data_IF_207255555058
#
_entry.id   IF_207255555058
#
_cell.length_a   1.000
_cell.length_b   1.000
_cell.length_c   1.000
_cell.angle_alpha   90.00
_cell.angle_beta   90.00
_cell.angle_gamma   90.00
#
_symmetry.space_group_name_H-M   'P 1'
#
loop_
_entity.id
_entity.type
_entity.pdbx_description
1 polymer ?
#
# COMPACT_ATOMS: atom_id res chain seq x y z
N UNK A 1 17.63 28.47 -2.66
CA UNK A 1 17.80 29.44 -2.60
C UNK A 1 18.34 31.06 -1.20
N UNK A 2 19.00 30.08 -0.21
CA UNK A 2 20.03 30.86 0.26
C UNK A 2 21.37 31.21 -0.16
N UNK A 3 21.85 30.48 -1.22
CA UNK A 3 22.80 30.43 -2.03
C UNK A 3 22.72 32.32 -3.06
N UNK A 4 22.03 31.72 -3.16
CA UNK A 4 21.35 33.26 -4.07
C UNK A 4 21.05 34.14 -3.21
N UNK A 5 20.60 34.28 -2.49
CA UNK A 5 20.78 35.66 -1.48
C UNK A 5 22.13 35.86 -0.89
N UNK A 6 22.41 34.94 -0.27
CA UNK A 6 24.00 35.70 -0.38
C UNK A 6 24.60 36.34 -1.18
N UNK A 7 24.71 35.33 -2.69
CA UNK A 7 25.06 36.48 -3.57
C UNK A 7 24.63 37.75 -3.92
N UNK A 8 23.18 37.86 -3.84
CA UNK A 8 22.73 38.69 -4.14
C UNK A 8 23.00 39.93 -2.71
N UNK A 9 22.85 39.52 -1.60
CA UNK A 9 23.19 40.22 -0.74
C UNK A 9 24.92 41.04 -0.70
N UNK A 10 26.06 40.46 -0.92
CA UNK A 10 27.39 40.59 -1.22
C UNK A 10 27.43 41.91 -2.49
N UNK A 11 26.60 41.55 -3.39
CA UNK A 11 26.23 42.94 -4.34
C UNK A 11 25.40 44.13 -4.27
N UNK A 12 25.01 44.27 -2.65
CA UNK A 12 24.06 45.30 -2.42
C UNK A 12 25.51 46.55 -1.45
N UNK A 13 25.13 47.36 -1.87
CA UNK A 13 25.83 48.43 -0.40
C UNK A 13 25.29 48.70 0.18
N UNK A 14 26.17 49.36 1.37
CA UNK A 14 25.58 49.49 2.43
C UNK A 14 24.94 51.06 2.02
N UNK A 15 24.46 51.54 1.57
CA UNK A 15 23.64 53.01 1.23
C UNK A 15 22.38 52.70 0.55
N UNK A 16 21.91 51.46 0.32
CA UNK A 16 20.82 51.32 -0.23
C UNK A 16 20.00 50.30 0.16
N UNK A 17 18.69 50.95 0.36
CA UNK A 17 17.64 50.46 1.59
C UNK A 17 17.00 48.79 1.15
N UNK A 18 17.47 47.86 1.04
CA UNK A 18 17.39 46.28 1.39
C UNK A 18 15.81 46.31 2.00
N UNK A 19 15.01 45.70 0.91
CA UNK A 19 13.98 45.05 1.59
C UNK A 19 13.99 43.72 1.25
N UNK A 20 13.63 42.56 2.48
CA UNK A 20 13.80 40.90 1.99
C UNK A 20 12.88 40.43 0.54
N UNK A 21 12.21 41.01 0.33
CA UNK A 21 11.34 41.25 -1.09
C UNK A 21 12.23 41.46 -2.24
N UNK A 22 13.12 42.49 -1.93
CA UNK A 22 14.51 42.77 -3.30
C UNK A 22 15.79 41.54 -2.92
N UNK A 23 15.86 41.23 -1.89
CA UNK A 23 16.59 39.83 -2.12
C UNK A 23 16.52 38.92 -2.29
N UNK A 24 14.91 38.10 -2.03
CA UNK A 24 14.48 37.01 -2.42
C UNK A 24 14.12 36.87 -3.97
N UNK A 25 14.80 35.98 -4.86
CA UNK A 25 14.39 35.52 -5.93
C UNK A 25 13.92 34.12 -6.18
N UNK A 26 12.74 34.49 -6.58
CA UNK A 26 12.07 33.37 -6.58
C UNK A 26 12.05 31.83 -7.74
N UNK A 27 12.77 32.84 -8.86
CA UNK A 27 12.82 32.03 -10.24
C UNK A 27 13.13 30.76 -9.76
N UNK A 28 14.23 30.16 -8.81
CA UNK A 28 15.08 29.13 -8.70
C UNK A 28 14.01 28.08 -8.33
N UNK A 29 12.97 28.27 -7.33
CA UNK A 29 12.24 27.83 -6.80
C UNK A 29 11.22 27.25 -7.50
N UNK A 30 10.68 28.47 -8.87
CA UNK A 30 9.67 28.09 -9.75
C UNK A 30 10.45 27.12 -10.93
N UNK A 31 11.28 27.56 -11.27
CA UNK A 31 12.67 26.68 -12.11
C UNK A 31 12.25 25.16 -11.70
N UNK A 32 12.55 24.79 -10.69
CA UNK A 32 12.59 22.95 -10.07
C UNK A 32 10.93 22.88 -9.88
N UNK A 33 10.38 23.18 -9.63
CA UNK A 33 8.89 22.93 -9.49
C UNK A 33 8.44 22.69 -11.15
N UNK A 34 8.67 23.58 -11.82
CA UNK A 34 8.23 23.48 -13.64
C UNK A 34 9.48 22.47 -14.09
N UNK A 35 10.26 21.96 -13.90
CA UNK A 35 11.27 20.99 -14.25
C UNK A 35 10.55 19.48 -13.18
N UNK A 36 10.07 19.60 -12.48
CA UNK A 36 9.54 18.81 -11.86
C UNK A 36 8.08 18.52 -12.50
N UNK A 37 7.38 19.46 -13.06
CA UNK A 37 5.86 19.00 -13.41
C UNK A 37 6.05 18.76 -15.00
N UNK A 38 6.98 18.99 -15.58
CA UNK A 38 7.09 19.11 -17.16
C UNK A 38 8.54 18.26 -17.64
N UNK A 39 9.11 17.29 -16.98
CA UNK A 39 10.50 16.76 -16.86
C UNK A 39 9.97 15.12 -16.35
N UNK A 40 9.50 15.34 -15.36
CA UNK A 40 9.18 13.96 -14.15
C UNK A 40 8.50 12.89 -14.88
N UNK A 41 8.44 11.69 -14.87
CA UNK A 41 7.69 10.79 -15.09
C UNK A 41 6.66 10.38 -14.77
N UNK A 42 6.58 10.63 -12.94
CA UNK A 42 5.72 10.22 -12.06
C UNK A 42 5.00 11.81 -12.59
N UNK A 43 4.85 12.77 -12.76
CA UNK A 43 4.20 13.88 -12.98
C UNK A 43 3.34 13.34 -14.79
N UNK A 44 1.88 12.64 -14.26
CA UNK A 44 1.35 12.28 -15.34
C UNK A 44 -0.27 13.08 -15.30
N UNK A 45 -0.70 12.86 -16.84
CA UNK A 45 -2.08 13.51 -16.85
C UNK A 45 -3.33 12.87 -16.17
N UNK A 46 -3.88 13.10 -15.81
CA UNK A 46 -4.75 12.07 -14.62
C UNK A 46 -5.98 11.88 -16.11
N UNK A 47 -5.93 10.49 -15.82
CA UNK A 47 -7.12 9.61 -16.37
C UNK A 47 -8.45 9.87 -16.10
N UNK A 48 -9.43 10.85 -16.52
CA UNK A 48 -9.95 11.11 -15.84
C UNK A 48 -11.84 10.74 -16.84
N UNK A 49 -11.19 9.36 -18.26
CA UNK A 49 -12.12 8.60 -18.62
C UNK A 49 -13.95 8.44 -17.87
N UNK A 50 -13.47 8.48 -16.84
CA UNK A 50 -14.87 8.17 -15.68
C UNK A 50 -13.94 7.78 -14.40
N UNK A 51 -15.14 7.93 -13.26
CA UNK A 51 -14.60 8.00 -11.96
C UNK A 51 -13.79 6.82 -11.73
N UNK A 52 -14.05 5.33 -11.65
CA UNK A 52 -13.31 4.33 -11.53
C UNK A 52 -11.71 4.11 -11.80
N UNK A 53 -11.83 5.06 -13.08
CA UNK A 53 -10.18 4.93 -13.86
C UNK A 53 -9.15 6.18 -13.20
N UNK A 54 -9.95 7.33 -12.72
CA UNK A 54 -9.31 8.21 -12.01
C UNK A 54 -8.81 7.74 -10.85
N UNK A 55 -9.76 6.43 -10.15
CA UNK A 55 -9.31 6.22 -8.69
C UNK A 55 -7.94 5.19 -8.76
N UNK A 56 -8.05 4.52 -10.06
CA UNK A 56 -7.01 3.60 -10.41
C UNK A 56 -5.86 4.57 -10.64
N UNK A 57 -6.24 5.44 -11.35
CA UNK A 57 -4.42 5.68 -12.17
C UNK A 57 -4.31 6.26 -10.57
N UNK A 58 -4.76 6.90 -9.44
CA UNK A 58 -4.12 7.72 -8.61
C UNK A 58 -3.56 6.61 -7.31
N UNK A 59 -4.39 5.34 -7.72
CA UNK A 59 -3.36 3.85 -6.72
C UNK A 59 -2.38 2.95 -7.67
N UNK A 60 -2.22 3.89 -8.71
CA UNK A 60 -1.16 3.04 -9.43
C UNK A 60 0.41 3.01 -8.51
N UNK A 61 0.98 2.33 -8.63
CA UNK A 61 2.35 1.99 -8.09
C UNK A 61 3.12 1.55 -9.36
N UNK A 62 4.38 2.38 -9.30
CA UNK A 62 5.69 1.60 -9.90
C UNK A 62 6.89 1.48 -9.65
N UNK A 63 7.73 0.85 -10.01
CA UNK A 63 9.06 -0.03 -9.80
C UNK A 63 10.30 1.62 -10.33
N UNK A 64 9.63 1.79 -11.34
CA UNK A 64 9.91 2.67 -12.37
C UNK A 64 10.32 4.16 -11.94
N UNK A 65 11.07 5.09 -12.47
CA UNK A 65 11.34 6.38 -11.98
C UNK A 65 12.86 7.09 -11.31
N UNK A 66 12.78 8.08 -10.95
CA UNK A 66 13.72 8.58 -10.40
C UNK A 66 14.53 7.62 -9.16
N UNK A 67 15.55 7.44 -9.44
CA UNK A 67 15.84 6.29 -8.05
C UNK A 67 15.27 4.72 -8.55
N UNK A 68 14.63 4.12 -8.97
CA UNK A 68 14.05 2.86 -9.52
C UNK A 68 14.48 2.49 -10.49
N UNK A 69 13.95 1.22 -10.89
CA UNK A 69 14.73 0.49 -11.58
C UNK A 69 14.21 0.51 -13.59
N UNK A 70 15.48 0.69 -14.17
CA UNK A 70 14.83 0.78 -16.08
C UNK A 70 14.56 -0.63 -16.15
N UNK A 71 13.42 -0.71 -17.15
CA UNK A 71 12.46 -1.50 -18.23
C UNK A 71 13.89 -2.64 -18.37
N UNK A 72 15.08 -2.31 -18.98
CA UNK A 72 16.05 -2.85 -19.44
C UNK A 72 16.61 -4.24 -18.29
N UNK A 73 16.49 -3.24 -16.95
CA UNK A 73 17.09 -4.53 -16.36
C UNK A 73 16.38 -4.91 -14.83
N UNK A 74 15.14 -4.75 -15.45
CA UNK A 74 14.05 -5.62 -14.83
C UNK A 74 13.84 -7.20 -15.03
N UNK A 75 14.64 -7.68 -14.23
CA UNK A 75 14.68 -9.00 -14.21
C UNK A 75 13.49 -10.02 -13.79
N UNK A 76 13.26 -10.98 -14.33
CA UNK A 76 11.96 -12.18 -14.24
C UNK A 76 11.33 -12.07 -12.11
N UNK A 77 12.22 -11.95 -11.20
CA UNK A 77 11.82 -12.08 -9.80
C UNK A 77 11.44 -10.40 -9.37
N UNK A 78 11.72 -9.75 -10.09
CA UNK A 78 11.33 -8.05 -9.89
C UNK A 78 9.75 -7.88 -10.44
N UNK A 79 9.58 -8.83 -11.50
CA UNK A 79 8.38 -8.58 -11.88
C UNK A 79 6.75 -9.82 -11.61
N UNK A 80 7.66 -10.96 -10.44
CA UNK A 80 7.12 -12.02 -9.70
C UNK A 80 6.36 -11.06 -8.61
N UNK A 81 5.05 -11.90 -8.51
CA UNK A 81 4.04 -11.43 -7.27
C UNK A 81 5.23 -12.48 -6.21
N UNK A 82 5.17 -11.66 -4.85
CA UNK A 82 5.79 -12.23 -3.51
C UNK A 82 4.53 -11.99 -2.91
N UNK A 83 4.89 -13.19 -1.94
CA UNK A 83 3.89 -13.17 -0.55
C UNK A 83 3.13 -12.06 0.41
N UNK A 84 4.87 -10.98 0.46
CA UNK A 84 4.86 -9.73 0.95
C UNK A 84 3.46 -8.68 0.43
N UNK A 85 2.77 -9.04 -0.52
CA UNK A 85 2.20 -8.03 -1.27
C UNK A 85 0.43 -8.70 -1.40
N UNK A 86 0.54 -9.53 -0.97
CA UNK A 86 -0.90 -10.15 -0.03
C UNK A 86 -1.49 -9.46 0.74
N UNK A 87 -2.35 -8.75 0.38
CA UNK A 87 -3.39 -7.42 0.60
C UNK A 87 -3.09 -5.94 0.65
N UNK A 88 -1.67 -6.25 0.10
CA UNK A 88 -1.31 -4.92 -0.06
C UNK A 88 -0.92 -4.37 -1.57
N UNK A 89 -0.74 -5.48 -2.35
CA UNK A 89 -0.87 -4.65 -3.99
C UNK A 89 -1.57 -6.04 -4.84
N UNK A 90 -2.16 -5.41 -5.90
CA UNK A 90 -3.56 -6.21 -6.48
C UNK A 90 -2.46 -7.43 -7.36
N UNK A 91 -2.69 -8.73 -7.11
CA UNK A 91 -1.96 -9.71 -7.88
C UNK A 91 -2.75 -10.06 -9.43
N UNK A 92 -4.02 -9.32 -9.30
CA UNK A 92 -4.45 -9.87 -10.89
C UNK A 92 -4.31 -8.83 -11.59
N UNK A 93 -4.23 -7.42 -11.06
CA UNK A 93 -4.07 -6.48 -12.36
C UNK A 93 -2.59 -5.99 -12.32
N UNK A 94 -2.23 -6.52 -13.52
CA UNK A 94 -0.99 -5.81 -14.33
C UNK A 94 -0.88 -5.57 -15.62
N UNK A 95 -0.56 -4.30 -15.92
CA UNK A 95 -0.29 -4.20 -17.22
C UNK A 95 0.13 -5.41 -18.51
N UNK A 96 -0.61 -5.33 -19.90
CA UNK A 96 0.74 -6.50 -20.81
C UNK A 96 1.65 -6.35 -21.55
N UNK A 97 2.89 -6.28 -21.83
CA UNK A 97 3.83 -6.40 -22.11
C UNK A 97 5.00 -5.86 -21.83
N UNK A 98 5.86 -4.64 -22.06
CA UNK A 98 6.90 -4.64 -21.41
C UNK A 98 6.89 -4.27 -19.72
N UNK A 99 5.82 -3.49 -19.65
CA UNK A 99 5.64 -3.15 -18.09
C UNK A 99 4.96 -4.14 -17.27
N UNK A 100 5.08 -5.35 -17.30
CA UNK A 100 4.65 -6.45 -16.51
C UNK A 100 5.36 -7.13 -15.22
N UNK A 101 4.63 -6.80 -13.93
CA UNK A 101 5.34 -6.71 -13.04
C UNK A 101 5.75 -5.64 -12.32
N UNK A 102 5.73 -4.44 -13.23
CA UNK A 102 6.52 -3.32 -13.01
C UNK A 102 5.72 -2.41 -12.62
N UNK A 103 4.90 -2.23 -12.96
CA UNK A 103 3.40 -1.22 -12.71
C UNK A 103 2.09 -2.12 -11.99
N UNK A 104 1.97 -1.61 -10.59
CA UNK A 104 1.09 -2.50 -9.95
C UNK A 104 0.11 -1.48 -9.69
N UNK A 105 -1.06 -2.13 -9.18
CA UNK A 105 -2.13 -1.27 -8.05
C UNK A 105 -2.28 -1.53 -6.45
N UNK A 106 -2.70 -0.32 -6.05
CA UNK A 106 -2.69 -0.74 -4.51
C UNK A 106 -4.10 -1.60 -4.20
N UNK A 107 -3.44 -2.49 -3.57
CA UNK A 107 -5.28 -3.53 -2.98
C UNK A 107 -5.76 -2.79 -2.47
N UNK A 108 -6.84 -2.97 -2.34
CA UNK A 108 -8.63 -1.90 -2.15
C UNK A 108 -8.32 -1.25 -0.37
N UNK A 109 -8.11 -2.39 0.28
CA UNK A 109 -8.02 -1.53 1.71
C UNK A 109 -6.52 -1.40 2.63
N UNK A 110 -5.59 -0.98 1.15
CA UNK A 110 -4.10 -1.28 1.65
C UNK A 110 -3.91 0.34 2.10
N UNK A 111 -2.72 0.56 2.89
CA UNK A 111 -2.97 2.01 2.90
C UNK A 111 -1.29 2.35 3.35
N UNK A 112 -0.58 3.34 2.91
CA UNK A 112 1.03 3.68 3.14
C UNK A 112 0.93 4.17 4.53
N UNK A 113 1.72 3.68 5.58
CA UNK A 113 1.82 4.60 7.05
C UNK A 113 3.17 5.00 6.72
N UNK A 114 3.42 6.04 8.08
CA UNK A 114 4.32 7.18 7.94
C UNK A 114 5.95 7.13 7.33
N UNK A 115 6.39 5.76 7.66
CA UNK A 115 7.10 5.25 7.14
C UNK A 115 7.55 5.11 5.25
N UNK A 116 6.41 5.11 4.97
CA UNK A 116 6.50 4.56 3.86
C UNK A 116 6.44 3.27 3.76
N UNK A 117 5.80 2.20 4.26
CA UNK A 117 5.36 0.77 4.11
C UNK A 117 3.84 1.05 3.58
N UNK A 118 4.16 -0.11 2.64
CA UNK A 118 2.54 -0.65 2.98
C UNK A 118 1.80 -1.59 3.64
N UNK A 119 0.73 -1.24 4.47
CA UNK A 119 0.23 -2.01 5.46
C UNK A 119 -1.19 -2.48 4.85
N UNK A 120 -1.86 -3.60 5.51
CA UNK A 120 -3.05 -4.13 5.35
C UNK A 120 -3.78 -4.35 6.83
N UNK A 121 -4.97 -4.52 6.63
CA UNK A 121 -5.88 -4.73 7.58
C UNK A 121 -6.11 -5.99 8.67
N UNK A 122 -6.12 -6.34 9.40
CA UNK A 122 -6.77 -7.69 9.87
C UNK A 122 -7.48 -7.50 11.06
N UNK A 123 -8.11 -8.36 11.61
CA UNK A 123 -9.01 -8.50 12.34
C UNK A 123 -8.31 -9.22 13.69
N UNK A 124 -8.37 -8.85 14.66
CA UNK A 124 -8.12 -9.29 15.95
C UNK A 124 -9.07 -10.57 16.19
N UNK A 125 -8.45 -11.19 17.21
CA UNK A 125 -9.34 -12.85 17.59
C UNK A 125 -8.70 -12.63 19.04
N UNK A 126 -10.40 -12.75 19.80
CA UNK A 126 -10.45 -12.81 21.45
C UNK A 126 -10.15 -14.31 21.76
N UNK A 127 -9.56 -14.77 22.54
CA UNK A 127 -9.48 -16.55 23.11
C UNK A 127 -9.99 -16.35 24.24
N UNK A 128 -11.71 -16.79 24.79
CA UNK A 128 -11.98 -17.02 26.11
C UNK A 128 -12.12 -18.87 26.41
N UNK A 129 -11.91 -18.91 27.75
CA UNK A 129 -12.06 -19.87 28.29
C UNK A 129 -13.66 -20.19 28.53
N UNK A 130 -14.60 -21.01 28.33
CA UNK A 130 -15.80 -21.32 28.46
C UNK A 130 -16.04 -22.73 28.30
N UNK A 131 -16.64 -23.24 30.01
CA UNK A 131 -17.07 -24.47 29.94
C UNK A 131 -15.38 -25.79 30.01
N UNK A 132 -14.53 -25.17 30.24
CA UNK A 132 -12.83 -25.60 30.40
C UNK A 132 -12.50 -25.83 28.46
N UNK A 133 -13.31 -25.20 27.42
CA UNK A 133 -13.26 -25.21 26.16
C UNK A 133 -12.74 -23.89 26.11
N UNK A 134 -11.39 -23.87 25.47
CA UNK A 134 -10.95 -22.21 24.65
C UNK A 134 -11.92 -22.55 23.33
N UNK A 135 -12.81 -21.14 23.62
CA UNK A 135 -13.51 -20.43 22.17
C UNK A 135 -12.97 -19.50 21.49
N UNK A 136 -13.21 -19.31 20.62
CA UNK A 136 -12.66 -17.76 19.52
C UNK A 136 -13.43 -16.92 19.33
N UNK A 137 -13.19 -15.67 19.54
CA UNK A 137 -14.15 -15.20 19.02
C UNK A 137 -13.77 -13.81 17.95
N UNK A 138 -14.98 -13.13 17.00
CA UNK A 138 -14.03 -12.45 16.22
C UNK A 138 -14.52 -10.80 17.09
N UNK A 139 -13.41 -10.38 16.79
CA UNK A 139 -12.55 -8.61 17.30
C UNK A 139 -13.23 -7.67 16.51
N UNK A 140 -14.07 -6.66 17.16
CA UNK A 140 -14.64 -5.33 16.02
C UNK A 140 -12.85 -4.83 15.92
N UNK A 141 -12.04 -5.16 16.63
CA UNK A 141 -10.64 -4.37 16.58
C UNK A 141 -10.10 -4.65 15.02
N UNK A 142 -9.46 -3.94 14.32
CA UNK A 142 -8.71 -3.68 13.20
C UNK A 142 -7.77 -3.11 13.64
N UNK A 143 -6.59 -3.91 12.93
CA UNK A 143 -5.39 -3.34 13.18
C UNK A 143 -4.51 -3.92 11.71
N UNK A 144 -3.42 -2.27 11.57
CA UNK A 144 -3.05 -2.41 10.62
C UNK A 144 -1.20 -3.20 10.57
N UNK A 145 -0.85 -4.40 9.40
CA UNK A 145 0.64 -4.25 9.59
C UNK A 145 0.91 -3.76 7.99
N UNK A 146 2.52 -3.95 8.54
CA UNK A 146 3.42 -4.07 7.22
C UNK A 146 3.15 -5.36 6.95
N UNK A 147 4.36 -5.42 5.44
CA UNK A 147 4.79 -7.08 5.42
C UNK A 147 5.39 -8.04 6.60
N UNK A 148 6.35 -6.96 7.16
CA UNK A 148 7.55 -7.92 8.37
C UNK A 148 6.88 -8.05 9.57
N UNK A 149 5.78 -6.67 10.15
CA UNK A 149 5.18 -7.43 10.93
C UNK A 149 3.93 -8.55 10.92
N UNK A 150 3.47 -9.17 9.86
CA UNK A 150 2.82 -9.78 9.10
C UNK A 150 3.35 -11.07 9.89
N UNK A 151 4.04 -11.71 9.96
CA UNK A 151 5.38 -12.75 9.32
C UNK A 151 5.38 -13.34 10.98
N UNK A 152 4.90 -12.66 12.01
CA UNK A 152 4.93 -12.70 13.41
C UNK A 152 3.98 -13.08 13.60
N UNK A 153 2.54 -13.08 12.81
CA UNK A 153 0.91 -13.83 13.01
C UNK A 153 0.35 -14.79 12.29
N UNK A 154 0.01 -15.63 12.90
CA UNK A 154 -0.92 -16.83 11.90
C UNK A 154 -2.19 -16.04 11.68
N UNK A 155 -2.48 -16.35 10.66
CA UNK A 155 -3.52 -15.60 9.72
C UNK A 155 -4.08 -16.20 9.25
N UNK A 156 -5.42 -16.04 9.43
CA UNK A 156 -6.56 -17.30 8.81
C UNK A 156 -7.30 -16.26 8.13
N UNK A 157 -7.85 -16.86 6.29
CA UNK A 157 -9.01 -15.96 5.97
C UNK A 157 -10.64 -15.38 6.26
N UNK A 158 -10.92 -14.41 5.89
CA UNK A 158 -12.08 -14.02 6.91
C UNK A 158 -13.06 -14.60 6.04
N UNK A 159 -13.46 -15.96 4.97
CA UNK A 159 -14.38 -16.68 4.98
C UNK A 159 -14.42 -17.41 6.47
N UNK A 160 -15.37 -17.03 7.21
CA UNK A 160 -15.57 -17.78 8.80
C UNK A 160 -16.93 -17.89 8.63
N UNK A 161 -17.39 -19.17 9.46
CA UNK A 161 -18.72 -19.13 9.88
C UNK A 161 -18.72 -18.92 11.54
N UNK A 162 -19.62 -17.98 12.05
CA UNK A 162 -19.49 -17.90 13.38
C UNK A 162 -21.05 -17.89 13.79
N UNK A 163 -21.16 -18.29 14.84
CA UNK A 163 -22.38 -18.47 15.84
C UNK A 163 -23.13 -16.74 15.71
N UNK A 164 -24.78 -17.14 16.50
CA UNK A 164 -25.40 -16.08 17.01
C UNK A 164 -24.63 -14.92 18.32
N UNK A 165 -23.71 -15.68 18.79
CA UNK A 165 -22.82 -15.03 19.80
C UNK A 165 -21.74 -14.56 19.61
N UNK A 166 -20.89 -14.76 17.43
CA UNK A 166 -19.47 -14.39 17.14
C UNK A 166 -18.90 -14.97 17.52
N UNK A 167 -18.77 -16.58 17.92
CA UNK A 167 -17.85 -17.27 18.09
C UNK A 167 -17.30 -18.31 16.83
N UNK A 168 -16.35 -18.39 16.50
CA UNK A 168 -16.07 -19.17 15.50
C UNK A 168 -16.15 -20.69 15.60
N UNK A 169 -17.14 -21.11 14.29
CA UNK A 169 -17.85 -22.40 14.46
C UNK A 169 -16.70 -24.00 13.88
N UNK A 170 -15.71 -23.21 13.16
CA UNK A 170 -15.05 -24.38 12.33
C UNK A 170 -13.96 -24.85 13.67
N UNK A 171 -13.42 -25.81 13.89
CA UNK A 171 -12.31 -25.89 14.75
C UNK A 171 -10.81 -26.22 14.00
N UNK A 172 -10.64 -26.40 12.60
CA UNK A 172 -9.84 -25.85 11.78
C UNK A 172 -9.74 -24.87 10.67
N UNK A 173 -9.02 -24.49 10.95
CA UNK A 173 -8.56 -23.49 9.75
C UNK A 173 -7.33 -23.15 8.97
N UNK A 174 -7.62 -22.63 7.61
CA UNK A 174 -6.33 -22.29 6.86
C UNK A 174 -5.70 -21.03 7.35
N UNK A 175 -4.28 -21.18 7.73
CA UNK A 175 -3.48 -20.66 8.17
C UNK A 175 -2.65 -19.84 7.23
N UNK A 176 -2.05 -18.82 7.25
CA UNK A 176 -1.02 -18.49 6.45
C UNK A 176 0.20 -17.90 7.61
N UNK A 177 1.28 -18.47 7.82
CA UNK A 177 2.24 -18.02 8.78
C UNK A 177 3.65 -18.09 7.94
N UNK A 178 4.98 -17.02 7.61
CA UNK A 178 5.78 -16.82 7.17
C UNK A 178 5.79 -17.02 6.24
N UNK A 179 5.11 -16.53 5.04
CA UNK A 179 4.49 -17.16 3.74
C UNK A 179 4.11 -18.66 3.04
N UNK A 180 3.67 -19.36 4.18
CA UNK A 180 3.44 -20.55 3.99
C UNK A 180 2.07 -21.07 4.38
N UNK A 181 1.71 -21.53 3.60
CA UNK A 181 0.15 -22.27 3.61
C UNK A 181 -0.22 -23.22 4.95
N UNK A 182 -0.96 -23.42 5.37
CA UNK A 182 -0.83 -24.58 6.71
C UNK A 182 -2.46 -24.41 7.05
N UNK A 183 -2.80 -26.49 7.33
CA UNK A 183 -3.77 -25.68 8.45
C UNK A 183 -3.41 -26.07 9.68
N UNK A 184 -4.43 -25.53 10.68
CA UNK A 184 -4.51 -25.53 12.17
C UNK A 184 -5.33 -25.51 12.89
N UNK A 185 -5.91 -25.84 14.42
CA UNK A 185 -6.56 -26.08 14.88
C UNK A 185 -7.21 -24.01 15.63
N UNK A 186 -8.06 -23.68 15.55
CA UNK A 186 -8.39 -22.23 15.62
C UNK A 186 -8.04 -21.55 17.00
N UNK A 187 -7.60 -22.16 17.97
CA UNK A 187 -6.84 -21.92 19.04
C UNK A 187 -5.88 -20.69 19.12
N UNK A 188 -4.80 -21.87 17.93
CA UNK A 188 -3.64 -21.06 17.34
C UNK A 188 -3.81 -19.85 16.25
N UNK A 189 -4.75 -19.14 16.07
CA UNK A 189 -4.95 -18.19 14.96
C UNK A 189 -5.22 -17.02 15.88
N UNK A 190 -4.01 -16.09 14.99
CA UNK A 190 -3.99 -14.72 16.12
C UNK A 190 -4.63 -13.82 15.86
N UNK A 191 -4.65 -14.00 14.13
CA UNK A 191 -5.95 -12.68 13.33
C UNK A 191 -6.41 -13.61 12.05
N UNK A 192 -7.15 -12.56 11.24
CA UNK A 192 -8.47 -13.03 10.19
C UNK A 192 -8.27 -12.03 9.56
N UNK A 193 -7.85 -11.71 8.37
CA UNK A 193 -8.25 -11.04 7.28
C UNK A 193 -9.82 -10.31 7.54
N UNK A 194 -9.53 -9.16 6.88
CA UNK A 194 -10.89 -8.10 7.63
C UNK A 194 -12.07 -8.54 6.54
N UNK A 195 -11.51 -8.98 5.38
CA UNK A 195 -12.87 -8.85 4.50
C UNK A 195 -11.72 -10.20 3.25
N UNK A 196 -12.74 -10.63 2.66
CA UNK A 196 -12.26 -11.42 1.38
C UNK A 196 -11.46 -10.63 0.67
N UNK A 197 -12.18 -9.14 -0.20
CA UNK A 197 -11.70 -8.50 -0.73
C UNK A 197 -10.62 -7.54 -0.87
N UNK A 198 -10.34 -8.10 0.81
CA UNK A 198 -8.77 -7.17 0.56
C UNK A 198 -7.70 -7.18 0.22
N UNK A 199 -7.62 -8.35 -0.86
CA UNK A 199 -6.29 -8.80 -1.75
C UNK A 199 -6.44 -8.46 -2.59
N UNK A 200 -7.78 -8.11 -3.34
CA UNK A 200 -7.75 -7.15 -4.79
C UNK A 200 -7.70 -6.17 -4.86
N UNK A 201 -7.24 -5.31 -6.16
CA UNK A 201 -7.14 -3.93 -6.21
C UNK A 201 -8.50 -3.46 -6.48
N UNK A 202 -9.15 -2.08 -6.83
CA UNK A 202 -10.63 -1.28 -7.22
C UNK A 202 -11.03 -1.73 -7.94
N UNK A 203 -10.72 -2.34 -9.10
CA UNK A 203 -11.45 -2.34 -10.60
C UNK A 203 -11.59 -3.90 -10.06
N UNK A 204 -10.05 -4.68 -10.37
CA UNK A 204 -10.63 -5.84 -9.65
C UNK A 204 -11.45 -6.44 -9.01
N UNK A 205 -12.09 -5.48 -7.58
CA UNK A 205 -12.62 -6.05 -6.58
C UNK A 205 -14.56 -5.78 -7.33
N UNK A 206 -14.73 -5.26 -7.90
CA UNK A 206 -15.59 -4.73 -8.84
C UNK A 206 -16.34 -6.17 -9.95
N UNK A 207 -15.35 -6.82 -9.95
CA UNK A 207 -15.45 -8.44 -11.07
C UNK A 207 -16.06 -8.79 -10.13
N UNK A 208 -17.57 -9.81 -10.37
CA UNK A 208 -18.56 -10.43 -9.62
C UNK A 208 -17.70 -11.96 -9.14
N UNK A 209 -17.89 -12.15 -7.74
CA UNK A 209 -16.99 -13.56 -7.79
C UNK A 209 -15.56 -13.64 -7.84
N UNK A 210 -14.91 -12.86 -8.34
CA UNK A 210 -13.35 -13.11 -8.06
C UNK A 210 -12.93 -13.12 -6.60
N UNK A 211 -13.34 -12.58 -5.71
CA UNK A 211 -12.90 -12.30 -4.55
C UNK A 211 -13.10 -14.23 -3.69
N UNK A 212 -14.09 -15.08 -4.30
CA UNK A 212 -14.20 -15.86 -3.81
C UNK A 212 -14.32 -17.53 -4.62
N UNK A 213 -12.82 -17.04 -5.72
CA UNK A 213 -12.07 -17.89 -7.03
C UNK A 213 -10.83 -18.20 -5.97
#
# INVERSE_FOLDING_TARGET
>A
LERAIKEKMSLVSTEDLVTPGSLVNARPVIAAINEFFRSSQLSQILEQTNPLSEIDHLRRLTVMGRGGITRERASFSIRDVNSSQYGRIDPVRSPEGANIGLVTYLALFSRINELGFLESPYRKLIKEKVGGKTKVKLSSEIIYLTADDEEDYRISPADLHTDSQGYIEETWLPIRYHGNFSEGPVDTVDLVDAVPRQVVGTSASLIPFLAHD
#
